data_IF_143078415652
#
_entry.id   IF_143078415652
#
_cell.length_a   1.000
_cell.length_b   1.000
_cell.length_c   1.000
_cell.angle_alpha   90.00
_cell.angle_beta   90.00
_cell.angle_gamma   90.00
#
_symmetry.space_group_name_H-M   'P 1'
#
loop_
_entity.id
_entity.type
_entity.pdbx_description
1 polymer ?
#
# COMPACT_ATOMS: atom_id res chain seq x y z
N UNK A 1 -20.02 -9.54 -8.92
CA UNK A 1 -19.80 -8.01 -9.16
C UNK A 1 -18.39 -7.54 -8.79
N UNK A 2 -17.40 -7.01 -9.41
CA UNK A 2 -16.04 -6.77 -9.40
C UNK A 2 -16.05 -5.77 -7.97
N UNK A 3 -15.32 -6.39 -6.86
CA UNK A 3 -15.18 -5.35 -5.69
C UNK A 3 -14.11 -4.28 -5.82
N UNK A 4 -12.95 -4.43 -6.85
CA UNK A 4 -12.17 -3.07 -7.54
C UNK A 4 -13.48 -2.23 -8.05
N UNK A 5 -14.33 -2.27 -8.49
CA UNK A 5 -14.79 -1.22 -9.27
C UNK A 5 -15.71 -0.70 -8.16
N UNK A 6 -16.21 -1.51 -7.33
CA UNK A 6 -17.16 -0.82 -5.85
C UNK A 6 -16.04 -0.19 -5.35
N UNK A 7 -15.08 -0.62 -5.17
CA UNK A 7 -14.26 0.09 -4.12
C UNK A 7 -13.86 1.01 -4.85
N UNK A 8 -13.61 1.27 -6.08
CA UNK A 8 -12.79 2.45 -6.93
C UNK A 8 -14.43 3.65 -7.16
N UNK A 9 -16.07 3.10 -7.04
CA UNK A 9 -17.19 4.12 -7.01
C UNK A 9 -17.04 4.70 -5.70
N UNK A 10 -17.19 3.71 -4.46
CA UNK A 10 -17.27 4.31 -2.99
C UNK A 10 -16.07 5.39 -2.39
N UNK A 11 -14.77 5.26 -3.40
CA UNK A 11 -14.22 6.21 -2.94
C UNK A 11 -13.70 7.71 -4.07
N UNK A 12 -14.53 7.77 -4.96
CA UNK A 12 -14.71 8.76 -5.67
C UNK A 12 -15.91 9.28 -5.49
N UNK A 13 -17.05 8.76 -4.39
CA UNK A 13 -18.48 9.14 -3.89
C UNK A 13 -17.93 9.51 -2.55
N UNK A 14 -16.52 9.45 -2.05
CA UNK A 14 -16.53 9.76 -0.54
C UNK A 14 -15.30 10.88 -0.35
N UNK A 15 -14.19 10.34 -1.43
CA UNK A 15 -12.84 11.34 -0.87
C UNK A 15 -12.36 11.37 0.25
N UNK A 16 -12.32 9.94 0.70
CA UNK A 16 -11.91 9.77 2.30
C UNK A 16 -10.27 10.17 2.03
N UNK A 17 -10.13 10.94 3.11
CA UNK A 17 -8.55 11.54 3.40
C UNK A 17 -7.43 10.00 3.84
N UNK A 18 -6.74 9.93 3.26
CA UNK A 18 -5.76 8.41 3.26
C UNK A 18 -3.86 8.46 3.53
N UNK A 19 -3.85 8.00 4.48
CA UNK A 19 -2.29 8.19 4.62
C UNK A 19 -1.78 6.57 4.37
N UNK A 20 -0.69 6.49 3.43
CA UNK A 20 -0.60 5.19 3.02
C UNK A 20 1.39 5.41 3.65
N UNK A 21 1.39 3.81 4.69
CA UNK A 21 2.84 3.55 4.81
C UNK A 21 2.93 2.09 3.77
N UNK A 22 3.91 2.23 2.79
CA UNK A 22 5.04 0.94 2.01
C UNK A 22 6.70 1.04 2.70
N UNK A 23 6.11 -0.18 2.52
CA UNK A 23 8.22 -0.53 2.56
C UNK A 23 8.64 -0.57 1.88
N UNK A 24 9.90 0.01 1.56
CA UNK A 24 10.99 0.45 0.71
C UNK A 24 11.24 -1.22 -0.14
N UNK A 25 11.42 -2.37 0.59
CA UNK A 25 11.42 -3.48 0.40
C UNK A 25 10.28 -4.25 -0.02
N UNK A 26 8.96 -3.85 0.60
CA UNK A 26 7.98 -4.44 -0.77
C UNK A 26 7.27 -3.97 -1.68
N UNK A 27 8.32 -2.46 -2.25
CA UNK A 27 8.51 -1.85 -3.49
C UNK A 27 9.53 -2.51 -4.34
N UNK A 28 10.47 -3.17 -3.58
CA UNK A 28 11.36 -3.99 -4.46
C UNK A 28 11.00 -5.03 -4.80
N UNK A 29 10.76 -5.65 -4.06
CA UNK A 29 9.95 -6.89 -4.11
C UNK A 29 8.21 -6.81 -5.24
N UNK A 30 7.86 -5.96 -5.44
CA UNK A 30 6.75 -5.83 -6.44
C UNK A 30 7.65 -5.35 -7.95
N UNK A 31 8.72 -4.79 -8.05
CA UNK A 31 9.27 -4.53 -8.71
C UNK A 31 9.72 -5.67 -9.67
N UNK A 32 10.74 -6.26 -8.57
CA UNK A 32 11.36 -7.97 -9.42
C UNK A 32 10.54 -8.63 -9.54
N UNK A 33 9.20 -9.07 -8.84
CA UNK A 33 8.33 -9.99 -8.85
C UNK A 33 7.16 -9.79 -9.67
N UNK A 34 6.83 -8.81 -9.58
CA UNK A 34 5.64 -8.27 -10.57
C UNK A 34 3.75 -8.22 -9.44
N UNK A 35 3.09 -7.82 -10.42
CA UNK A 35 2.11 -7.97 -9.50
C UNK A 35 1.82 -9.09 -9.10
N UNK A 36 1.12 -9.65 -7.66
CA UNK A 36 0.85 -11.33 -7.02
C UNK A 36 2.65 -11.81 -6.81
N UNK A 37 3.27 -11.85 -7.36
CA UNK A 37 4.79 -12.21 -6.75
C UNK A 37 4.54 -13.49 -7.62
N UNK A 38 4.31 -14.74 -8.14
CA UNK A 38 4.17 -15.98 -8.15
C UNK A 38 5.21 -15.89 -9.44
N UNK A 39 6.26 -16.78 -9.12
CA UNK A 39 7.55 -17.10 -9.89
C UNK A 39 7.49 -18.64 -10.78
N UNK A 40 6.51 -19.28 -10.48
CA UNK A 40 5.84 -20.61 -11.44
C UNK A 40 5.10 -20.31 -12.56
N UNK A 41 4.94 -18.87 -13.13
CA UNK A 41 4.47 -18.52 -14.36
C UNK A 41 5.76 -18.68 -15.36
N UNK A 42 5.60 -18.68 -16.78
CA UNK A 42 5.81 -18.79 -17.66
C UNK A 42 6.51 -17.12 -18.02
N UNK A 43 8.07 -17.20 -18.06
CA UNK A 43 8.79 -16.27 -18.70
C UNK A 43 7.62 -15.17 -19.15
N UNK A 44 7.71 -15.31 -20.15
CA UNK A 44 6.92 -13.88 -20.75
C UNK A 44 5.37 -13.38 -19.74
N UNK A 45 5.08 -13.99 -19.24
CA UNK A 45 4.01 -13.55 -18.35
C UNK A 45 4.74 -12.85 -16.92
N UNK A 46 5.44 -13.47 -16.64
CA UNK A 46 6.49 -12.60 -15.40
C UNK A 46 6.82 -11.47 -16.23
N UNK A 47 7.27 -11.17 -17.25
CA UNK A 47 8.23 -9.93 -17.74
C UNK A 47 6.45 -8.94 -17.89
N UNK A 48 5.70 -9.46 -18.46
CA UNK A 48 4.28 -8.26 -18.76
C UNK A 48 3.87 -7.80 -17.02
N UNK A 49 4.11 -8.94 -16.16
CA UNK A 49 3.71 -8.64 -14.66
C UNK A 49 4.68 -7.55 -13.94
N UNK A 50 6.05 -7.28 -14.48
CA UNK A 50 7.16 -6.92 -13.98
C UNK A 50 6.60 -5.51 -14.59
N UNK A 51 6.32 -5.19 -16.09
CA UNK A 51 5.92 -4.01 -16.59
C UNK A 51 4.91 -2.94 -16.06
N UNK A 52 3.79 -4.50 -15.55
CA UNK A 52 2.38 -2.97 -14.69
C UNK A 52 3.10 -3.31 -13.88
N UNK A 53 3.69 -3.94 -12.80
CA UNK A 53 3.99 -3.51 -11.56
C UNK A 53 4.96 -2.02 -11.57
N UNK A 54 5.87 -1.95 -12.70
CA UNK A 54 6.93 -0.46 -13.06
C UNK A 54 5.76 0.64 -13.35
N UNK A 55 4.07 0.36 -13.82
CA UNK A 55 3.61 1.46 -14.90
C UNK A 55 2.55 1.58 -13.54
N UNK A 56 2.81 0.90 -12.37
CA UNK A 56 1.70 1.18 -11.44
C UNK A 56 2.46 1.53 -10.04
N UNK A 57 3.91 1.64 -9.94
CA UNK A 57 5.05 2.17 -9.40
C UNK A 57 5.45 4.02 -10.02
N UNK A 58 5.20 3.86 -11.49
CA UNK A 58 5.21 5.23 -11.89
C UNK A 58 4.05 6.18 -11.38
N UNK A 59 3.07 5.67 -11.14
CA UNK A 59 1.64 6.09 -10.84
C UNK A 59 1.94 6.62 -9.47
N UNK A 60 2.11 5.73 -8.31
CA UNK A 60 2.24 6.21 -7.22
C UNK A 60 3.34 7.42 -6.98
N UNK A 61 4.66 7.08 -7.90
CA UNK A 61 5.53 8.13 -7.89
C UNK A 61 4.90 9.80 -8.37
N UNK A 62 3.98 9.63 -9.40
CA UNK A 62 3.29 10.92 -9.65
C UNK A 62 2.57 11.25 -8.78
N UNK A 63 1.76 10.33 -7.71
CA UNK A 63 0.48 10.63 -6.84
C UNK A 63 1.40 11.40 -5.52
N UNK A 64 2.43 11.14 -5.10
CA UNK A 64 3.33 11.46 -4.34
C UNK A 64 4.10 13.29 -4.97
N UNK A 65 4.42 13.12 -6.29
CA UNK A 65 4.62 14.33 -6.53
C UNK A 65 3.89 15.20 -6.54
N UNK A 66 2.74 15.25 -7.33
CA UNK A 66 1.20 16.17 -7.27
C UNK A 66 0.55 16.37 -6.10
N UNK A 67 1.39 15.76 -4.89
CA UNK A 67 0.75 15.57 -3.46
C UNK A 67 -0.82 16.17 -3.49
N UNK A 68 -2.03 15.07 -3.85
CA UNK A 68 -3.24 15.69 -4.34
C UNK A 68 -3.76 16.06 -2.78
N UNK A 69 -4.27 16.71 -2.47
CA UNK A 69 -5.19 16.99 -1.27
C UNK A 69 -6.08 15.92 -1.27
N UNK A 70 -5.61 15.08 0.38
CA UNK A 70 -6.30 13.74 1.11
C UNK A 70 -5.76 12.57 0.51
N UNK A 71 -4.86 12.68 -0.27
CA UNK A 71 -3.81 11.07 -0.58
C UNK A 71 -1.97 11.67 0.34
N UNK A 72 -1.66 10.78 0.92
CA UNK A 72 -0.45 11.25 1.75
C UNK A 72 -0.26 9.60 1.29
N UNK A 73 1.41 9.76 1.00
CA UNK A 73 2.50 8.32 0.72
C UNK A 73 3.58 8.37 2.07
N UNK A 74 3.90 7.65 2.72
CA UNK A 74 4.97 7.75 2.53
C UNK A 74 5.93 6.50 2.56
N UNK A 75 6.89 6.72 2.13
CA UNK A 75 8.14 5.24 1.83
C UNK A 75 8.90 5.44 3.30
N UNK A 76 8.80 3.85 4.01
CA UNK A 76 9.60 3.72 5.02
C UNK A 76 10.67 2.62 5.07
N UNK A 77 12.12 3.13 4.66
CA UNK A 77 12.70 2.32 4.93
C UNK A 77 13.53 1.09 5.67
N UNK A 78 12.91 1.37 7.08
CA UNK A 78 13.13 0.51 8.07
C UNK A 78 12.51 -0.96 7.66
N UNK A 79 11.98 -2.05 8.89
CA UNK A 79 11.18 -2.94 9.11
C UNK A 79 9.60 -2.55 9.33
N UNK A 80 9.31 -3.05 7.83
CA UNK A 80 7.81 -2.79 9.19
C UNK A 80 7.20 -4.08 9.70
N UNK A 81 5.96 -3.95 10.44
CA UNK A 81 5.30 -5.02 10.76
C UNK A 81 4.95 -5.95 9.81
N UNK A 82 5.29 -7.52 10.24
CA UNK A 82 4.95 -8.30 8.90
C UNK A 82 3.55 -8.45 8.49
N UNK A 83 2.48 -7.53 9.15
CA UNK A 83 0.59 -7.96 9.31
C UNK A 83 0.43 -6.50 8.78
N UNK A 84 -0.40 -6.35 7.33
CA UNK A 84 -0.36 -5.15 7.11
C UNK A 84 -2.01 -4.93 7.89
N UNK A 85 -2.01 -3.70 8.40
CA UNK A 85 -2.97 -2.89 8.59
C UNK A 85 -3.64 -2.02 8.21
N UNK A 86 -4.85 -1.53 8.52
CA UNK A 86 -5.96 -0.19 8.44
C UNK A 86 -6.56 0.05 9.13
N UNK A 87 -6.73 1.42 9.88
CA UNK A 87 -7.36 2.12 10.56
C UNK A 87 -8.55 3.12 9.82
N UNK A 88 -9.74 2.70 10.24
CA UNK A 88 -10.62 3.27 9.71
C UNK A 88 -11.30 4.30 10.72
N UNK A 89 -11.16 5.83 10.34
CA UNK A 89 -11.86 6.43 10.71
C UNK A 89 -13.39 6.84 10.87
N UNK A 90 -14.11 6.40 11.11
CA UNK A 90 -15.51 6.86 10.93
C UNK A 90 -16.17 8.01 12.15
N UNK A 91 -17.27 8.93 11.39
CA UNK A 91 -17.84 9.83 12.83
C UNK A 91 -18.10 9.31 13.75
N UNK A 92 -18.96 7.97 13.86
CA UNK A 92 -19.29 7.52 15.15
C UNK A 92 -18.51 6.63 15.50
N UNK A 93 -17.02 6.10 14.69
CA UNK A 93 -15.99 4.75 15.94
C UNK A 93 -15.12 4.33 14.71
N UNK A 94 -14.07 4.06 15.91
CA UNK A 94 -12.70 3.78 14.58
C UNK A 94 -13.19 2.32 14.61
N UNK A 95 -12.26 1.34 13.55
CA UNK A 95 -11.96 -0.14 13.73
C UNK A 95 -10.62 -0.37 12.96
N UNK A 96 -10.22 -0.92 13.58
CA UNK A 96 -8.84 -1.70 13.38
C UNK A 96 -9.04 -2.64 12.64
N UNK A 97 -8.53 -2.50 11.15
CA UNK A 97 -8.39 -4.43 10.11
C UNK A 97 -7.45 -4.53 10.17
N UNK A 98 -7.02 -5.67 10.35
CA UNK A 98 -5.33 -6.91 10.46
C UNK A 98 -5.64 -7.83 9.28
N UNK A 99 -4.78 -7.65 8.25
CA UNK A 99 -4.73 -8.92 6.81
C UNK A 99 -4.01 -9.51 7.32
N UNK A 100 -3.83 -10.62 7.38
CA UNK A 100 -3.02 -11.83 7.88
C UNK A 100 -1.89 -12.26 6.27
N UNK A 101 -3.00 -11.51 5.37
CA UNK A 101 -1.97 -12.23 3.66
C UNK A 101 -1.50 -10.25 3.88
N UNK A 102 -0.10 -10.54 2.97
CA UNK A 102 0.28 -9.06 2.20
C UNK A 102 -0.42 -8.45 1.21
N UNK A 103 -0.52 -7.42 1.05
CA UNK A 103 -1.03 -6.40 -0.37
C UNK A 103 -0.34 -7.51 -1.69
N UNK A 104 -1.32 -7.52 -2.50
CA UNK A 104 -1.12 -7.96 -3.68
C UNK A 104 -0.63 -9.30 -3.83
N UNK A 105 -1.05 -10.06 -2.58
CA UNK A 105 -1.65 -11.69 -3.05
C UNK A 105 -2.83 -12.01 -2.78
N UNK A 106 -2.65 -13.12 -3.71
CA UNK A 106 -4.11 -13.60 -4.32
C UNK A 106 -5.25 -13.88 -3.54
N UNK A 107 -5.41 -14.31 -2.16
CA UNK A 107 -6.23 -14.18 -0.85
C UNK A 107 -6.62 -12.77 -0.73
N UNK A 108 -5.81 -12.01 -0.80
CA UNK A 108 -6.19 -10.69 -0.44
C UNK A 108 -7.04 -9.76 -1.62
N UNK A 109 -6.31 -10.00 -2.83
CA UNK A 109 -7.36 -9.53 -4.09
C UNK A 109 -8.31 -10.46 -4.50
N UNK A 110 -9.05 -11.79 -4.21
CA UNK A 110 -9.64 -12.16 -4.27
C UNK A 110 -11.14 -12.39 -3.61
N UNK A 111 -10.48 -12.39 -2.01
CA UNK A 111 -11.63 -13.01 -1.62
C UNK A 111 -11.67 -11.79 0.12
N UNK A 112 -10.48 -11.03 0.25
CA UNK A 112 -10.51 -9.84 1.16
C UNK A 112 -10.19 -10.29 2.43
N UNK A 113 -9.56 -10.99 3.41
CA UNK A 113 -9.57 -11.58 4.80
C UNK A 113 -8.99 -10.54 5.45
N UNK A 114 -9.90 -10.61 6.50
CA UNK A 114 -9.22 -9.27 8.10
C UNK A 114 -9.55 -9.52 9.11
N UNK A 115 -9.37 -9.35 9.48
CA UNK A 115 -9.33 -9.62 11.21
C UNK A 115 -10.11 -8.58 11.91
N UNK A 116 -10.77 -7.78 12.53
CA UNK A 116 -11.08 -6.05 12.51
C UNK A 116 -12.05 -6.27 14.15
N UNK A 117 -10.72 -5.41 15.19
CA UNK A 117 -11.24 -5.00 16.08
C UNK A 117 -11.69 -3.89 16.80
N UNK A 118 -12.22 -3.19 17.21
CA UNK A 118 -12.37 -2.07 17.68
C UNK A 118 -12.61 -1.52 19.49
N UNK A 119 -11.48 -2.58 19.58
CA UNK A 119 -10.97 -2.86 21.02
C UNK A 119 -9.84 -1.42 20.83
N UNK A 120 -10.29 -0.34 21.82
CA UNK A 120 -9.37 1.10 22.36
C UNK A 120 -7.75 0.50 22.07
N UNK A 121 -7.65 -0.58 23.00
CA UNK A 121 -6.14 -0.61 23.51
C UNK A 121 -5.37 -1.04 22.08
N UNK A 122 -6.14 -1.58 21.24
CA UNK A 122 -5.32 -2.11 19.60
C UNK A 122 -5.35 -1.13 18.63
N UNK A 123 -6.23 -0.38 19.14
CA UNK A 123 -6.34 1.09 18.11
C UNK A 123 -5.34 2.10 18.58
N UNK A 124 -5.12 1.68 19.81
CA UNK A 124 -3.99 2.89 20.32
C UNK A 124 -2.89 2.64 20.22
N UNK A 125 -2.76 1.26 19.63
CA UNK A 125 -1.13 0.33 20.02
C UNK A 125 -0.73 0.96 18.17
N UNK A 126 -1.60 0.70 17.25
CA UNK A 126 -1.59 0.69 16.18
C UNK A 126 -1.10 2.09 15.30
N UNK A 127 -1.90 3.23 16.19
CA UNK A 127 -2.25 4.40 15.83
C UNK A 127 -0.47 5.05 16.61
N UNK A 128 -0.34 4.56 17.58
CA UNK A 128 1.03 5.20 17.99
C UNK A 128 2.24 4.27 17.28
N UNK A 129 2.07 3.20 16.94
CA UNK A 129 2.90 2.46 15.38
C UNK A 129 2.92 3.59 13.95
N UNK A 130 2.04 3.74 13.71
CA UNK A 130 1.47 4.32 12.58
C UNK A 130 2.22 5.97 12.33
N UNK A 131 1.85 6.65 13.48
CA UNK A 131 2.72 7.68 13.76
C UNK A 131 4.37 7.92 13.85
N UNK A 132 4.78 7.07 14.35
CA UNK A 132 5.72 6.36 14.96
C UNK A 132 6.36 6.33 13.26
N UNK A 133 6.33 5.65 12.09
CA UNK A 133 6.81 5.26 11.44
C UNK A 133 6.27 6.11 10.02
N UNK A 134 5.35 6.63 10.40
CA UNK A 134 4.91 8.19 9.86
C UNK A 134 6.06 9.27 9.23
N UNK A 135 6.69 8.92 10.96
CA UNK A 135 7.53 10.25 10.89
C UNK A 135 9.10 10.38 11.02
N UNK A 136 9.29 8.97 10.33
CA UNK A 136 10.48 8.53 9.83
C UNK A 136 10.04 7.85 8.44
N UNK A 137 9.36 8.17 8.05
CA UNK A 137 9.08 7.79 6.04
C UNK A 137 9.59 9.23 5.38
N UNK A 138 10.00 8.64 4.36
CA UNK A 138 10.45 9.70 3.09
C UNK A 138 8.82 9.76 2.55
N UNK A 139 8.79 10.89 2.17
CA UNK A 139 7.45 12.06 2.58
C UNK A 139 8.15 13.06 1.09
N UNK A 140 6.96 13.56 0.36
CA UNK A 140 7.30 14.55 -1.00
C UNK A 140 8.19 14.31 -1.59
N UNK A 141 9.09 15.25 -2.17
CA UNK A 141 10.06 15.06 -2.80
C UNK A 141 11.39 13.71 -2.40
N UNK A 142 11.32 13.87 -1.15
CA UNK A 142 12.71 12.75 -1.06
C UNK A 142 12.16 11.08 -1.31
N UNK A 143 10.33 10.92 -0.96
CA UNK A 143 9.85 9.85 -1.31
C UNK A 143 9.84 9.78 -3.20
N UNK A 144 9.37 10.73 -4.04
CA UNK A 144 9.76 10.92 -5.31
C UNK A 144 10.94 10.47 -5.79
N UNK A 145 11.80 11.11 -5.36
CA UNK A 145 13.62 10.68 -5.59
C UNK A 145 13.39 9.24 -5.52
N UNK A 146 13.45 8.56 -4.14
CA UNK A 146 13.35 7.33 -3.68
C UNK A 146 12.98 6.64 -4.87
N UNK A 147 11.91 6.91 -4.85
CA UNK A 147 11.02 5.95 -6.36
C UNK A 147 11.73 6.10 -7.55
N UNK A 148 11.97 7.09 -8.15
CA UNK A 148 12.59 7.30 -9.52
C UNK A 148 13.75 6.57 -9.99
N UNK A 149 14.73 6.55 -8.60
CA UNK A 149 15.85 5.94 -7.79
C UNK A 149 15.44 3.94 -8.70
N UNK A 150 14.78 3.72 -7.47
CA UNK A 150 14.25 2.34 -7.38
C UNK A 150 13.74 1.63 -8.44
N UNK A 151 12.60 2.57 -9.40
CA UNK A 151 12.28 2.09 -10.33
C UNK A 151 13.42 1.94 -11.55
N UNK A 152 14.21 2.58 -11.67
CA UNK A 152 15.42 2.58 -12.56
C UNK A 152 16.52 1.57 -12.29
N UNK A 153 16.85 1.33 -10.92
CA UNK A 153 17.53 -0.13 -10.90
C UNK A 153 16.28 -1.27 -11.06
N UNK A 154 15.35 -1.09 -11.48
CA UNK A 154 14.52 -2.63 -11.59
C UNK A 154 13.90 -2.57 -13.08
N UNK A 155 15.28 -1.58 -13.73
CA UNK A 155 15.04 -2.39 -15.41
C UNK A 155 16.08 -3.21 -15.80
#
# INVERSE_FOLDING_TARGET
>A
MNVLRQRKASYRARQPGIVNLIAAAEMERFLSHGLVGRLDLPAKTRAARRELARAEARHFTALMDDEPIGVQIGIVQDTLPHTSFQIFRQPDRQILALSPFRLGEEPNIRVGVAMITSAPEALALHEKMAKELWQRALKGTAAVAFMRDLIKRSQ
#
